data_IF_140247179379
#
_entry.id   IF_140247179379
#
_cell.length_a   1.000
_cell.length_b   1.000
_cell.length_c   1.000
_cell.angle_alpha   90.00
_cell.angle_beta   90.00
_cell.angle_gamma   90.00
#
_symmetry.space_group_name_H-M   'P 1'
#
loop_
_entity.id
_entity.type
_entity.pdbx_description
1 polymer ?
#
# COMPACT_ATOMS: atom_id res chain seq x y z
N UNK A 1 41.01 -32.90 -2.27
CA UNK A 1 40.33 -32.62 -4.01
C UNK A 1 38.54 -32.03 -2.96
N UNK A 2 38.58 -31.61 -2.35
CA UNK A 2 37.61 -29.96 -2.46
C UNK A 2 36.56 -30.10 -3.50
N UNK A 3 35.35 -30.05 -2.26
CA UNK A 3 34.05 -29.43 -3.07
C UNK A 3 32.94 -30.24 -4.54
N UNK A 4 32.32 -30.83 -3.95
CA UNK A 4 30.52 -30.08 -4.68
C UNK A 4 29.55 -30.25 -3.12
N UNK A 5 29.60 -29.23 -2.58
CA UNK A 5 27.88 -28.95 -1.77
C UNK A 5 26.71 -28.24 -2.75
N UNK A 6 25.86 -29.39 -3.36
CA UNK A 6 24.70 -29.48 -3.49
C UNK A 6 23.96 -28.42 -3.10
N UNK A 7 24.28 -27.47 -3.87
CA UNK A 7 22.77 -26.21 -3.56
C UNK A 7 22.08 -26.70 -2.61
N UNK A 8 21.32 -26.39 -1.98
CA UNK A 8 20.05 -26.79 -1.44
C UNK A 8 18.59 -25.66 -2.40
N UNK A 9 17.64 -25.95 -3.39
CA UNK A 9 16.74 -25.36 -3.73
C UNK A 9 16.08 -25.01 -3.13
N UNK A 10 16.18 -23.67 -2.96
CA UNK A 10 14.87 -22.51 -2.13
C UNK A 10 13.80 -22.94 -2.72
N UNK A 11 13.09 -23.74 -1.28
CA UNK A 11 11.99 -23.44 -1.45
C UNK A 11 10.79 -22.61 -1.78
N UNK A 12 10.03 -22.42 -2.82
CA UNK A 12 9.14 -21.64 -2.84
C UNK A 12 8.51 -20.84 -1.84
N UNK A 13 8.05 -19.48 -1.63
CA UNK A 13 7.99 -19.06 -0.24
C UNK A 13 6.41 -19.99 -0.24
N UNK A 14 6.42 -20.67 1.07
CA UNK A 14 5.41 -21.15 1.77
C UNK A 14 3.66 -20.48 1.15
N UNK A 15 3.05 -20.96 0.44
CA UNK A 15 1.61 -20.41 0.02
C UNK A 15 1.43 -19.72 0.92
N UNK A 16 1.08 -20.58 2.21
CA UNK A 16 0.57 -20.03 3.40
C UNK A 16 1.12 -18.50 4.15
N UNK A 17 2.59 -17.88 3.95
CA UNK A 17 2.91 -17.03 3.95
C UNK A 17 2.52 -15.91 3.32
N UNK A 18 1.88 -16.31 2.17
CA UNK A 18 1.45 -15.09 0.79
C UNK A 18 -0.06 -14.91 1.45
N UNK A 19 -0.74 -16.01 2.01
CA UNK A 19 -2.16 -15.60 2.71
C UNK A 19 -1.84 -14.94 3.93
N UNK A 20 -0.83 -15.28 4.73
CA UNK A 20 -0.79 -14.50 6.03
C UNK A 20 -0.59 -12.66 5.81
N UNK A 21 0.49 -12.74 4.64
CA UNK A 21 0.82 -11.18 4.43
C UNK A 21 -0.94 -10.38 3.71
N UNK A 22 -1.40 -11.12 3.02
CA UNK A 22 -2.72 -10.90 2.37
C UNK A 22 -3.79 -10.58 3.60
N UNK A 23 -3.65 -11.25 4.88
CA UNK A 23 -4.22 -10.89 6.00
C UNK A 23 -3.87 -9.89 6.94
N UNK A 24 -2.50 -9.71 6.69
CA UNK A 24 -2.51 -8.61 7.95
C UNK A 24 -2.60 -7.61 6.63
N UNK A 25 -1.98 -7.77 5.41
CA UNK A 25 -2.97 -6.10 4.38
C UNK A 25 -4.05 -5.64 4.85
N UNK A 26 -4.97 -6.35 4.75
CA UNK A 26 -6.55 -6.59 4.64
C UNK A 26 -7.11 -5.91 6.11
N UNK A 27 -6.41 -6.60 6.77
CA UNK A 27 -6.82 -6.17 8.69
C UNK A 27 -6.22 -4.53 8.84
N UNK A 28 -5.07 -4.80 7.97
CA UNK A 28 -4.78 -2.67 8.56
C UNK A 28 -5.97 -1.91 7.84
N UNK A 29 -5.94 -1.94 6.32
CA UNK A 29 -6.96 -1.38 5.56
C UNK A 29 -8.19 -1.21 6.36
N UNK A 30 -8.69 -2.08 7.25
CA UNK A 30 -9.86 -2.13 7.80
C UNK A 30 -9.84 -1.26 9.06
N UNK A 31 -8.70 -1.25 9.65
CA UNK A 31 -8.21 -0.68 11.21
C UNK A 31 -8.49 0.71 10.92
N UNK A 32 -7.29 1.24 9.77
CA UNK A 32 -7.47 2.66 9.60
C UNK A 32 -9.01 3.23 9.35
N UNK A 33 -9.65 2.63 8.57
CA UNK A 33 -11.21 3.34 8.25
C UNK A 33 -11.70 3.46 9.95
N UNK A 34 -11.53 2.46 10.41
CA UNK A 34 -12.44 2.79 11.88
C UNK A 34 -12.11 4.01 12.89
N UNK A 35 -10.37 3.99 12.65
CA UNK A 35 -9.17 5.09 13.32
C UNK A 35 -9.90 6.30 13.12
N UNK A 36 -10.07 6.32 11.27
CA UNK A 36 -10.54 7.94 11.40
C UNK A 36 -11.83 8.27 11.63
N UNK A 37 -12.89 7.05 11.53
CA UNK A 37 -14.50 7.23 12.05
C UNK A 37 -14.32 7.94 13.36
N UNK A 38 -13.63 7.17 14.64
CA UNK A 38 -13.09 7.54 15.87
C UNK A 38 -12.60 8.99 15.84
N UNK A 39 -11.52 9.44 15.24
CA UNK A 39 -10.91 10.44 15.00
C UNK A 39 -11.98 11.62 15.14
N UNK A 40 -12.90 11.93 13.80
CA UNK A 40 -13.96 12.21 13.05
C UNK A 40 -14.94 12.28 14.72
N UNK A 41 -15.10 10.85 15.26
CA UNK A 41 -16.26 11.12 16.50
C UNK A 41 -15.66 12.28 17.97
N UNK A 42 -14.31 12.29 17.84
CA UNK A 42 -13.49 13.39 18.53
C UNK A 42 -12.93 15.07 18.16
N UNK A 43 -13.58 15.12 17.03
CA UNK A 43 -14.09 16.57 16.39
C UNK A 43 -12.79 16.87 15.56
N UNK A 44 -11.70 15.69 15.62
CA UNK A 44 -10.73 15.77 14.43
C UNK A 44 -11.23 16.10 13.07
N UNK A 45 -9.97 17.21 12.34
CA UNK A 45 -10.58 17.64 11.06
C UNK A 45 -9.44 16.48 10.53
N UNK A 46 -10.30 16.79 8.89
CA UNK A 46 -9.35 15.53 7.86
C UNK A 46 -7.72 16.40 8.11
N UNK A 47 -7.87 17.05 7.87
CA UNK A 47 -6.31 18.02 7.72
C UNK A 47 -5.49 17.15 8.80
N UNK A 48 -6.21 17.45 9.97
CA UNK A 48 -4.84 16.65 11.42
C UNK A 48 -4.78 15.48 11.32
N UNK A 49 -5.86 14.90 11.08
CA UNK A 49 -5.88 12.88 10.88
C UNK A 49 -4.60 13.04 9.35
N UNK A 50 -4.61 13.46 8.32
CA UNK A 50 -3.50 13.21 7.03
C UNK A 50 -2.07 13.78 7.89
N UNK A 51 -2.13 14.55 8.20
CA UNK A 51 -0.93 15.11 8.96
C UNK A 51 -0.21 14.49 10.05
N UNK A 52 -1.26 13.64 10.78
CA UNK A 52 -0.23 13.15 11.77
C UNK A 52 -0.02 11.46 11.34
N UNK A 53 -0.66 11.00 10.51
CA UNK A 53 -0.57 9.79 9.52
C UNK A 53 0.77 9.77 8.58
N UNK A 54 0.48 11.15 8.05
CA UNK A 54 1.89 11.09 7.24
C UNK A 54 2.95 11.69 8.01
N UNK A 55 2.76 12.24 9.19
CA UNK A 55 4.23 12.55 9.94
C UNK A 55 4.27 11.16 10.50
N UNK A 56 3.86 10.20 11.27
CA UNK A 56 4.02 9.29 11.53
C UNK A 56 4.25 7.90 10.63
N UNK A 57 4.62 8.29 9.49
CA UNK A 57 4.71 7.23 8.21
C UNK A 57 6.24 7.73 8.04
N UNK A 58 6.38 8.96 7.77
CA UNK A 58 7.56 9.50 7.62
C UNK A 58 8.90 9.47 8.77
N UNK A 59 8.58 9.25 10.31
CA UNK A 59 9.23 9.26 11.34
C UNK A 59 9.43 7.75 11.87
N UNK A 60 8.18 6.90 11.29
CA UNK A 60 8.85 5.36 11.16
C UNK A 60 9.96 5.09 10.28
N UNK A 61 9.69 5.39 8.55
CA UNK A 61 10.10 5.28 7.84
C UNK A 61 11.58 5.40 7.75
N UNK A 62 11.93 7.09 8.35
CA UNK A 62 13.15 7.76 8.77
C UNK A 62 13.90 6.36 9.79
N UNK A 63 13.53 6.33 10.90
CA UNK A 63 13.52 5.35 12.31
C UNK A 63 14.23 3.95 11.45
N UNK A 64 13.82 3.26 10.34
CA UNK A 64 14.15 2.04 9.77
C UNK A 64 15.49 2.87 8.86
N UNK A 65 15.00 3.43 8.29
CA UNK A 65 16.71 3.68 7.54
C UNK A 65 17.62 4.52 8.40
N UNK A 66 17.45 5.12 9.52
CA UNK A 66 18.24 5.14 10.49
C UNK A 66 19.11 3.93 10.89
N UNK A 67 18.80 3.08 11.21
CA UNK A 67 18.82 1.55 11.64
C UNK A 67 19.37 -0.03 10.60
N UNK A 68 18.78 0.74 9.34
CA UNK A 68 18.92 -0.93 8.54
C UNK A 68 19.62 0.04 7.20
N UNK A 69 19.08 1.49 6.88
CA UNK A 69 19.73 2.07 6.17
C UNK A 69 21.43 2.01 5.77
N UNK A 70 21.42 1.66 4.45
CA UNK A 70 23.08 1.99 3.62
C UNK A 70 22.95 3.60 3.36
N UNK A 71 24.00 4.18 4.24
CA UNK A 71 23.80 5.71 3.56
C UNK A 71 24.16 5.91 1.92
N UNK A 72 23.20 6.03 1.27
CA UNK A 72 23.74 6.21 -0.29
C UNK A 72 22.61 7.73 -0.58
N UNK A 73 23.46 8.50 -1.01
CA UNK A 73 22.64 9.92 -1.48
C UNK A 73 21.68 9.32 -2.68
N UNK A 74 20.31 10.00 -2.53
CA UNK A 74 19.42 9.96 -3.59
C UNK A 74 20.10 11.20 -4.66
N UNK A 75 19.71 10.49 -5.97
CA UNK A 75 20.03 11.77 -6.70
C UNK A 75 19.18 12.73 -6.97
N UNK A 76 19.29 13.68 -7.44
CA UNK A 76 18.10 14.87 -7.50
C UNK A 76 16.97 14.55 -8.40
N UNK A 77 17.22 13.95 -9.21
CA UNK A 77 16.58 12.97 -10.29
C UNK A 77 15.50 11.83 -9.86
N UNK A 78 15.91 11.46 -8.94
CA UNK A 78 15.20 10.37 -8.16
C UNK A 78 14.33 10.65 -7.67
N UNK A 79 14.39 11.88 -6.78
CA UNK A 79 14.07 12.69 -5.81
C UNK A 79 12.90 12.79 -6.17
N UNK A 80 12.85 13.54 -7.63
CA UNK A 80 12.21 14.32 -8.24
C UNK A 80 10.78 13.38 -8.61
N UNK A 81 11.18 11.90 -8.89
CA UNK A 81 10.39 10.65 -9.47
C UNK A 81 9.62 10.38 -8.33
N UNK A 82 10.68 10.02 -6.89
CA UNK A 82 10.03 9.90 -5.71
C UNK A 82 8.66 10.69 -5.51
N UNK A 83 8.43 12.16 -5.36
CA UNK A 83 7.74 13.12 -5.38
C UNK A 83 6.63 13.16 -6.44
N UNK A 84 7.17 12.66 -7.59
CA UNK A 84 6.01 12.36 -8.88
C UNK A 84 5.12 11.60 -8.78
N UNK A 85 5.66 10.37 -7.89
CA UNK A 85 5.02 9.12 -8.02
C UNK A 85 4.19 9.38 -6.82
N UNK A 86 4.29 10.02 -5.55
CA UNK A 86 3.80 10.02 -4.66
C UNK A 86 2.74 10.85 -3.91
N UNK A 87 2.47 12.02 -5.18
CA UNK A 87 1.08 13.23 -5.52
C UNK A 87 -0.49 12.20 -5.41
N UNK A 88 -0.13 11.02 -6.46
CA UNK A 88 -1.47 10.18 -6.68
C UNK A 88 -1.90 9.81 -5.57
N UNK A 89 -1.07 8.86 -4.78
CA UNK A 89 -1.35 8.29 -3.23
C UNK A 89 -1.51 9.49 -2.39
N UNK A 90 -0.99 10.70 -2.40
CA UNK A 90 -1.53 11.43 -1.29
C UNK A 90 -3.43 11.92 -1.64
N UNK A 91 -2.69 12.32 -2.85
CA UNK A 91 -4.41 12.84 -3.29
C UNK A 91 -5.41 11.61 -2.82
N UNK A 92 -5.49 10.34 -3.13
CA UNK A 92 -6.27 9.20 -2.87
C UNK A 92 -6.50 8.97 -1.35
N UNK A 93 -4.88 8.67 -0.56
CA UNK A 93 -5.31 9.39 1.27
C UNK A 93 -6.70 10.45 1.31
N UNK A 94 -6.54 11.79 1.13
CA UNK A 94 -7.02 12.61 1.41
C UNK A 94 -8.42 12.28 1.00
N UNK A 95 -8.68 12.06 -0.46
CA UNK A 95 -10.03 11.89 -0.94
C UNK A 95 -10.57 11.01 -0.22
N UNK A 96 -9.91 9.43 -0.19
CA UNK A 96 -10.44 8.43 0.78
C UNK A 96 -11.07 9.05 1.99
N UNK A 97 -9.99 9.67 2.70
CA UNK A 97 -10.80 10.19 4.05
C UNK A 97 -11.73 11.10 4.51
N UNK A 98 -11.94 12.23 3.39
CA UNK A 98 -13.61 12.52 2.75
C UNK A 98 -14.71 12.06 2.44
N UNK A 99 -14.30 11.15 1.99
CA UNK A 99 -15.27 9.98 1.45
C UNK A 99 -15.65 9.37 3.42
N UNK A 100 -14.89 8.76 4.20
CA UNK A 100 -15.51 8.43 5.31
C UNK A 100 -16.14 9.49 6.14
N UNK A 101 -15.87 10.95 5.87
CA UNK A 101 -16.99 11.22 6.57
C UNK A 101 -18.33 11.60 6.24
N UNK A 102 -18.59 11.08 4.87
CA UNK A 102 -20.22 11.15 4.21
C UNK A 102 -21.00 9.88 4.39
N UNK A 103 -20.06 8.50 4.20
CA UNK A 103 -20.26 7.40 4.02
C UNK A 103 -19.99 6.38 5.42
N UNK A 104 -20.03 5.09 5.75
CA UNK A 104 -19.83 4.02 6.75
C UNK A 104 -18.88 3.51 6.03
N UNK A 105 -17.71 2.93 7.24
CA UNK A 105 -16.15 2.73 7.12
C UNK A 105 -16.55 1.75 6.24
N UNK A 106 -17.40 0.45 5.87
CA UNK A 106 -17.30 -0.51 5.37
C UNK A 106 -17.42 -0.21 3.28
N UNK A 107 -18.51 0.61 3.15
CA UNK A 107 -18.92 1.10 2.03
C UNK A 107 -17.08 1.73 1.40
N UNK A 108 -16.26 3.11 2.51
CA UNK A 108 -15.57 3.67 2.18
C UNK A 108 -14.30 2.19 1.63
N UNK A 109 -13.99 1.99 2.27
CA UNK A 109 -13.33 0.62 1.66
C UNK A 109 -13.22 -0.46 0.76
N UNK A 110 -14.99 -0.74 0.59
CA UNK A 110 -15.77 -1.36 -0.95
C UNK A 110 -15.03 -0.87 -1.85
N UNK A 111 -15.26 0.86 -1.85
CA UNK A 111 -14.71 1.98 -2.82
C UNK A 111 -13.45 1.77 -3.30
N UNK A 112 -12.81 1.83 -2.01
CA UNK A 112 -11.15 1.74 -2.34
C UNK A 112 -10.43 0.44 -3.30
N UNK A 113 -11.81 -0.90 -2.83
CA UNK A 113 -11.10 -1.90 -3.57
C UNK A 113 -11.79 -2.24 -5.04
N UNK A 114 -12.00 -0.84 -5.51
CA UNK A 114 -12.51 -0.79 -6.94
C UNK A 114 -11.12 -0.34 -8.14
N UNK A 115 -10.11 -0.18 -7.31
CA UNK A 115 -8.98 0.11 -7.45
C UNK A 115 -8.15 -1.38 -8.08
N UNK A 116 -9.00 -2.76 -7.55
CA UNK A 116 -8.20 -3.72 -8.07
C UNK A 116 -8.62 -4.05 -9.53
N UNK A 117 -10.20 -4.08 -9.82
CA UNK A 117 -10.20 -4.57 -11.34
C UNK A 117 -10.26 -3.23 -12.26
N UNK A 118 -10.14 -2.15 -11.75
CA UNK A 118 -9.33 -1.41 -12.42
C UNK A 118 -7.89 -1.34 -12.71
N UNK A 119 -7.35 -1.93 -12.39
CA UNK A 119 -5.43 -1.93 -12.27
C UNK A 119 -5.32 -3.45 -13.42
N UNK A 120 -6.55 -4.42 -12.95
CA UNK A 120 -6.40 -5.49 -14.26
C UNK A 120 -6.96 -5.41 -15.88
N UNK A 121 -7.95 -3.98 -16.25
CA UNK A 121 -8.27 -3.06 -16.82
C UNK A 121 -6.93 -2.79 -17.66
N UNK A 122 -6.46 -1.89 -16.50
CA UNK A 122 -5.43 -0.94 -16.65
C UNK A 122 -4.31 -1.40 -17.38
N UNK A 123 -4.10 -3.18 -16.71
CA UNK A 123 -2.92 -3.61 -17.09
C UNK A 123 -2.92 -4.21 -18.49
N UNK A 124 -4.41 -4.69 -19.00
CA UNK A 124 -4.75 -5.13 -20.29
C UNK A 124 -4.65 -3.95 -21.17
N UNK A 125 -4.74 -3.00 -20.99
CA UNK A 125 -4.81 -1.57 -21.92
C UNK A 125 -2.99 -1.68 -22.32
N UNK A 126 -2.50 -1.45 -21.68
CA UNK A 126 -1.19 -1.44 -21.69
C UNK A 126 -0.17 -2.35 -21.85
N UNK A 127 -0.83 -3.93 -21.79
CA UNK A 127 0.10 -5.17 -22.14
C UNK A 127 -0.36 -5.50 -23.85
N UNK A 128 -1.86 -4.37 -24.10
CA UNK A 128 -2.71 -4.72 -25.42
C UNK A 128 -3.02 -6.34 -25.21
N UNK A 129 -3.19 -7.44 -24.17
CA UNK A 129 -3.54 -8.83 -24.46
C UNK A 129 -4.59 -8.54 -23.55
N UNK A 130 -5.75 -9.02 -23.76
CA UNK A 130 -6.97 -9.43 -23.09
C UNK A 130 -6.33 -10.49 -21.93
N UNK A 131 -6.87 -10.07 -20.80
CA UNK A 131 -6.84 -10.89 -19.03
C UNK A 131 -7.39 -11.91 -19.44
N UNK A 132 -6.50 -13.41 -18.91
CA UNK A 132 -6.66 -14.67 -19.13
C UNK A 132 -8.22 -14.88 -18.16
N UNK A 133 -9.09 -15.80 -18.86
CA UNK A 133 -10.27 -15.53 -17.89
C UNK A 133 -9.95 -15.81 -16.51
N UNK A 134 -9.23 -16.62 -16.00
CA UNK A 134 -8.62 -16.75 -14.53
C UNK A 134 -8.45 -15.47 -13.91
N UNK A 135 -7.52 -14.49 -14.65
CA UNK A 135 -7.45 -13.21 -14.01
C UNK A 135 -8.56 -12.52 -13.93
N UNK A 136 -9.39 -12.44 -14.94
CA UNK A 136 -10.90 -11.66 -14.39
C UNK A 136 -12.48 -12.94 -13.90
N UNK A 137 -11.74 -13.89 -13.65
CA UNK A 137 -12.84 -14.40 -12.48
C UNK A 137 -12.39 -14.48 -11.08
N UNK A 138 -11.17 -13.81 -10.87
CA UNK A 138 -10.74 -14.18 -9.76
C UNK A 138 -11.16 -12.60 -8.96
#
# INVERSE_FOLDING_TARGET
MIQTGAQNPSSPPSRALGILFVIIGASSYGLLATIIKLAYAHGSTTAEITMIQFALGALVLSGINFIFGKAGRIAGRDARRLLLAGIPGGILSVAYYYSIKYISASVAVVLLMQSVWMGVVAEAIFKKQLPSLEKLAA
#
